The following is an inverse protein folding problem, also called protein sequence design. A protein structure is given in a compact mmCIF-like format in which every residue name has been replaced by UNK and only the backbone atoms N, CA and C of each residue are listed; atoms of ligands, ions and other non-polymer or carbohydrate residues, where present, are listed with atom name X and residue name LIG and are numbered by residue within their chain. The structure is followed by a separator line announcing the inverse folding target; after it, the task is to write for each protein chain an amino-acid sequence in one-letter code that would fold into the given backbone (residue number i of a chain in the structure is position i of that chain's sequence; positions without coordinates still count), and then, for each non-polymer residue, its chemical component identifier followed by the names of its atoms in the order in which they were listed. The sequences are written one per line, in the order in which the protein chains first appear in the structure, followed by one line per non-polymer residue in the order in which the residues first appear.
data_IF_774048201781
#
_entry.id   IF_774048201781
#
_cell.length_a   1.000
_cell.length_b   1.000
_cell.length_c   1.000
_cell.angle_alpha   90.00
_cell.angle_beta   90.00
_cell.angle_gamma   90.00
#
_symmetry.space_group_name_H-M   'P 1'
#
loop_
_entity.id
_entity.type
_entity.pdbx_description
1 polymer ?
#
# COMPACT_ATOMS: atom_id res chain seq x y z
N UNK A 1 2.50 6.55 -21.74
CA UNK A 1 3.56 6.44 -22.39
C UNK A 1 3.69 6.99 -23.64
N UNK A 2 2.91 7.60 -24.30
CA UNK A 2 3.44 8.50 -25.45
C UNK A 2 4.05 10.23 -25.13
N UNK A 3 4.03 10.19 -23.97
CA UNK A 3 5.01 11.13 -23.22
C UNK A 3 6.07 11.52 -23.66
N UNK A 4 7.17 10.03 -23.68
CA UNK A 4 8.30 9.88 -23.32
C UNK A 4 8.86 9.39 -24.68
N UNK A 5 8.05 9.16 -25.68
CA UNK A 5 8.83 8.70 -27.36
C UNK A 5 9.41 7.29 -27.23
N UNK A 6 8.88 6.69 -26.14
CA UNK A 6 9.29 4.84 -26.35
C UNK A 6 9.12 4.30 -28.09
N UNK A 7 9.76 3.56 -27.79
CA UNK A 7 9.89 3.04 -29.24
C UNK A 7 9.07 1.64 -29.11
N UNK A 8 8.33 0.99 -30.32
CA UNK A 8 7.20 -0.44 -30.24
C UNK A 8 8.10 -1.50 -29.32
N UNK A 9 9.35 -1.51 -29.36
CA UNK A 9 10.51 -2.44 -28.67
C UNK A 9 10.14 -2.46 -27.39
N UNK A 10 10.64 -1.00 -26.40
CA UNK A 10 10.48 -0.70 -25.59
C UNK A 10 8.88 -0.69 -24.51
N UNK A 11 7.96 -0.59 -25.43
CA UNK A 11 6.58 -0.58 -25.20
C UNK A 11 6.14 -2.02 -24.80
N UNK A 12 6.74 -3.31 -26.26
CA UNK A 12 6.36 -4.28 -25.59
C UNK A 12 7.21 -4.78 -24.31
N UNK A 13 8.30 -4.46 -23.85
CA UNK A 13 9.01 -4.97 -23.04
C UNK A 13 8.17 -4.13 -21.60
N UNK A 14 7.78 -3.12 -21.97
CA UNK A 14 6.75 -1.94 -20.37
C UNK A 14 5.38 -3.31 -20.35
N UNK A 15 4.78 -3.85 -21.29
CA UNK A 15 3.78 -4.64 -21.83
C UNK A 15 3.95 -5.49 -20.87
N UNK A 16 5.30 -6.39 -21.26
CA UNK A 16 5.25 -7.54 -20.47
C UNK A 16 5.88 -7.58 -18.94
N UNK A 17 6.26 -6.46 -18.23
CA UNK A 17 6.76 -6.33 -17.17
C UNK A 17 6.21 -6.78 -15.66
N UNK A 18 4.65 -7.08 -15.93
CA UNK A 18 4.02 -7.33 -14.70
C UNK A 18 3.50 -8.63 -15.34
N UNK A 19 3.23 -9.55 -14.38
CA UNK A 19 2.36 -10.21 -14.53
C UNK A 19 1.35 -10.59 -13.97
N UNK A 20 -0.16 -10.37 -14.78
CA UNK A 20 -1.33 -10.06 -14.60
C UNK A 20 -2.15 -11.45 -13.53
N UNK A 21 -0.84 -12.90 -13.37
CA UNK A 21 -1.74 -13.41 -12.45
C UNK A 21 -0.76 -13.38 -10.78
N UNK A 22 -0.24 -12.60 -10.78
CA UNK A 22 0.64 -11.99 -9.52
C UNK A 22 -0.33 -11.75 -8.58
N UNK A 23 -0.49 -11.35 -7.31
CA UNK A 23 -0.37 -10.84 -6.09
C UNK A 23 0.04 -9.49 -6.40
N UNK A 24 -0.39 -8.63 -6.72
CA UNK A 24 -0.01 -6.93 -7.12
C UNK A 24 0.20 -6.08 -5.81
N UNK A 25 1.23 -5.74 -5.30
CA UNK A 25 1.24 -5.48 -4.04
C UNK A 25 1.52 -3.69 -4.35
N UNK A 26 0.80 -2.16 -4.22
CA UNK A 26 0.88 -1.01 -4.67
C UNK A 26 1.40 -0.45 -3.33
N UNK A 27 2.53 0.46 -3.35
CA UNK A 27 2.99 1.16 -2.43
C UNK A 27 3.25 2.60 -3.56
N UNK A 28 2.31 3.74 -3.09
CA UNK A 28 2.19 5.05 -4.18
C UNK A 28 1.64 6.33 -2.94
N UNK A 29 2.88 6.68 -2.62
CA UNK A 29 3.06 7.88 -2.00
C UNK A 29 3.91 9.05 -2.19
N UNK A 30 3.86 9.77 -1.21
CA UNK A 30 5.22 11.04 -1.26
C UNK A 30 6.33 10.31 -0.69
N UNK A 31 7.73 10.05 -1.11
CA UNK A 31 8.56 9.41 -0.16
C UNK A 31 8.95 10.65 0.89
N UNK A 32 8.80 10.19 1.91
CA UNK A 32 9.30 11.27 3.45
C UNK A 32 9.74 9.84 4.16
N UNK A 33 10.82 10.33 4.93
CA UNK A 33 11.32 8.92 6.07
C UNK A 33 10.30 8.36 6.67
N UNK A 34 9.65 9.30 7.34
CA UNK A 34 8.44 8.52 8.36
C UNK A 34 7.65 7.35 7.63
N UNK A 35 7.43 7.85 6.17
CA UNK A 35 6.20 7.12 5.66
C UNK A 35 7.33 5.37 5.26
N UNK A 36 8.73 5.11 5.33
CA UNK A 36 9.50 4.28 5.48
C UNK A 36 9.20 3.20 4.02
N UNK A 37 9.40 3.97 3.03
CA UNK A 37 9.21 3.02 1.71
C UNK A 37 10.58 2.34 1.55
N UNK A 38 11.50 1.78 1.96
CA UNK A 38 12.60 0.87 2.94
C UNK A 38 12.60 -0.33 3.31
N UNK A 39 10.76 -0.12 4.42
CA UNK A 39 10.80 -1.24 5.44
C UNK A 39 11.20 -2.61 4.27
N UNK A 40 10.28 -2.42 3.24
CA UNK A 40 10.63 -4.21 2.39
C UNK A 40 11.99 -4.45 2.35
N UNK A 41 12.68 -3.09 2.16
CA UNK A 41 14.31 -3.53 1.81
C UNK A 41 14.94 -3.93 2.91
N UNK A 42 14.46 -3.79 4.53
CA UNK A 42 15.32 -4.12 5.32
C UNK A 42 15.96 -5.47 5.56
N UNK A 43 15.07 -6.60 5.01
CA UNK A 43 15.48 -7.94 4.71
C UNK A 43 15.24 -8.95 3.51
N UNK A 44 16.31 -8.56 2.90
CA UNK A 44 16.29 -8.73 0.84
C UNK A 44 16.41 -10.19 0.93
N UNK A 45 16.92 -10.66 1.95
CA UNK A 45 16.80 -12.46 1.51
C UNK A 45 15.45 -12.87 2.03
N UNK A 46 14.41 -12.35 2.79
CA UNK A 46 12.65 -12.72 2.49
C UNK A 46 12.32 -12.21 1.59
N UNK A 47 12.34 -10.50 1.12
CA UNK A 47 12.64 -10.26 0.35
C UNK A 47 12.51 -11.17 -1.05
N UNK A 48 13.50 -12.08 -1.26
CA UNK A 48 13.72 -12.54 -2.84
C UNK A 48 13.04 -13.68 -2.26
N UNK A 49 13.17 -14.11 -1.19
CA UNK A 49 11.96 -15.93 -1.04
C UNK A 49 10.47 -15.47 -1.56
N UNK A 50 10.21 -14.44 -0.84
CA UNK A 50 9.03 -13.53 -1.51
C UNK A 50 8.58 -13.52 -3.05
N UNK A 51 9.09 -13.06 -3.60
CA UNK A 51 9.21 -12.48 -5.28
C UNK A 51 9.57 -13.76 -6.26
N UNK A 52 9.80 -14.61 -5.42
CA UNK A 52 10.68 -16.27 -5.83
C UNK A 52 9.88 -17.51 -6.15
N UNK A 53 8.41 -17.39 -5.48
CA UNK A 53 7.51 -18.43 -5.82
C UNK A 53 7.19 -18.64 -6.65
N UNK A 54 7.20 -19.15 -7.84
CA UNK A 54 6.60 -19.81 -8.99
C UNK A 54 5.54 -19.77 -8.57
N UNK A 55 4.93 -20.82 -8.04
CA UNK A 55 3.58 -21.36 -7.87
C UNK A 55 2.67 -20.01 -6.76
N UNK A 56 3.39 -19.16 -6.20
CA UNK A 56 2.54 -17.77 -5.82
C UNK A 56 3.44 -16.49 -5.93
N UNK A 57 3.45 -16.30 -7.73
CA UNK A 57 3.68 -15.17 -8.12
C UNK A 57 3.61 -13.68 -7.57
N UNK A 58 4.42 -13.34 -6.51
CA UNK A 58 3.71 -11.49 -6.44
C UNK A 58 4.97 -10.67 -6.79
N UNK A 59 4.52 -9.39 -7.05
CA UNK A 59 5.19 -8.26 -7.17
C UNK A 59 4.79 -6.99 -6.72
N UNK A 60 5.69 -6.12 -6.86
CA UNK A 60 5.43 -5.02 -5.55
C UNK A 60 5.97 -3.95 -6.79
N UNK A 61 4.93 -2.48 -6.70
CA UNK A 61 4.95 -1.73 -7.85
C UNK A 61 5.15 -0.20 -6.35
N UNK A 62 5.91 0.43 -6.93
CA UNK A 62 6.39 1.54 -5.84
C UNK A 62 6.17 3.13 -6.84
N UNK A 63 5.15 4.04 -6.74
CA UNK A 63 5.09 5.63 -7.39
C UNK A 63 5.65 6.26 -5.83
N UNK A 64 5.48 7.83 -6.22
CA UNK A 64 6.02 8.58 -5.71
C UNK A 64 6.77 9.70 -5.81
N UNK A 65 7.07 10.47 -5.29
CA UNK A 65 8.37 11.79 -5.57
C UNK A 65 8.22 12.34 -3.49
N UNK A 66 9.62 12.26 -4.31
CA UNK A 66 10.86 13.11 -2.65
C UNK A 66 10.49 14.47 -2.93
N UNK A 67 10.01 15.36 -1.54
CA UNK A 67 10.52 16.58 -2.06
C UNK A 67 12.32 17.22 -2.60
N UNK A 68 12.20 17.89 -3.32
CA UNK A 68 13.80 18.15 -3.34
C UNK A 68 14.44 18.80 -2.38
N UNK A 69 14.28 19.12 -1.08
CA UNK A 69 15.13 19.53 -0.15
C UNK A 69 15.25 17.98 0.73
N UNK A 70 14.65 17.28 0.10
CA UNK A 70 14.24 15.77 1.13
C UNK A 70 15.53 14.78 0.84
N UNK A 71 16.93 15.04 1.46
CA UNK A 71 17.58 14.04 0.20
C UNK A 71 17.59 12.57 1.09
N UNK A 72 17.64 12.40 2.37
CA UNK A 72 17.36 10.69 2.58
C UNK A 72 16.20 10.61 1.69
N UNK A 73 14.93 10.75 1.57
CA UNK A 73 13.91 10.38 0.87
C UNK A 73 14.12 10.14 -0.72
N UNK A 74 15.54 10.74 -1.42
CA UNK A 74 15.85 10.90 -2.61
C UNK A 74 16.64 9.79 -2.73
N UNK A 75 17.36 9.69 -1.70
CA UNK A 75 18.21 8.53 -1.63
C UNK A 75 17.81 7.20 -1.40
N UNK A 76 16.33 7.14 -0.91
CA UNK A 76 15.68 5.97 -0.72
C UNK A 76 14.82 5.40 -2.01
N UNK A 77 14.66 6.66 -2.99
CA UNK A 77 14.03 6.51 -4.22
C UNK A 77 15.10 5.64 -5.13
N UNK A 78 16.74 6.17 -5.16
CA UNK A 78 17.89 5.84 -5.79
C UNK A 78 18.07 4.76 -5.51
N UNK A 79 18.28 4.45 -4.47
CA UNK A 79 18.55 2.71 -3.98
C UNK A 79 16.91 1.07 -4.25
N UNK A 80 15.78 2.22 -4.03
CA UNK A 80 14.51 1.35 -5.00
C UNK A 80 15.06 0.92 -5.86
N UNK A 81 15.14 2.06 -6.97
CA UNK A 81 15.02 2.13 -8.31
C UNK A 81 16.45 1.20 -8.94
N UNK A 82 17.72 1.44 -7.62
CA UNK A 82 18.77 0.23 -8.04
C UNK A 82 18.41 -0.89 -7.76
N UNK A 83 17.99 -1.50 -6.83
CA UNK A 83 17.33 -2.75 -6.54
C UNK A 83 16.24 -3.53 -7.33
N UNK A 84 15.16 -2.37 -8.18
CA UNK A 84 14.45 -3.12 -9.67
C UNK A 84 15.16 -3.39 -10.80
N UNK A 85 16.30 -2.56 -11.07
CA UNK A 85 16.71 -3.08 -11.64
C UNK A 85 17.98 -3.66 -11.90
N UNK A 86 18.70 -4.06 -11.02
CA UNK A 86 19.90 -5.32 -10.85
C UNK A 86 19.04 -6.49 -10.24
N UNK A 87 18.72 -6.44 -9.06
CA UNK A 87 18.27 -7.42 -8.31
C UNK A 87 17.03 -7.75 -8.43
N UNK A 88 15.84 -7.35 -8.54
CA UNK A 88 14.44 -7.64 -8.40
C UNK A 88 13.62 -7.02 -10.00
N UNK A 89 14.18 -7.32 -11.09
CA UNK A 89 13.55 -7.09 -12.46
C UNK A 89 12.16 -8.15 -12.96
N UNK A 90 11.89 -7.48 -12.94
CA UNK A 90 10.48 -7.61 -13.24
C UNK A 90 9.27 -8.03 -12.02
N UNK A 91 10.07 -8.20 -10.63
CA UNK A 91 9.19 -8.53 -9.32
C UNK A 91 9.26 -7.34 -8.74
N UNK A 92 9.95 -6.03 -8.96
CA UNK A 92 9.44 -5.08 -8.47
C UNK A 92 10.10 -3.84 -9.31
N UNK A 93 8.66 -3.04 -9.54
CA UNK A 93 8.54 -2.01 -10.56
C UNK A 93 8.56 -0.55 -9.92
N UNK A 94 9.58 0.43 -10.06
CA UNK A 94 9.01 1.98 -9.77
C UNK A 94 8.49 2.25 -10.82
N UNK A 95 7.70 3.13 -10.67
CA UNK A 95 6.83 4.21 -11.68
C UNK A 95 7.24 5.51 -11.59
N UNK A 96 7.96 6.01 -12.26
CA UNK A 96 8.50 7.37 -12.50
C UNK A 96 7.19 8.59 -12.83
N UNK A 97 7.29 9.78 -12.23
CA UNK A 97 6.76 10.93 -12.43
C UNK A 97 5.20 10.88 -12.19
N UNK A 98 5.00 9.69 -10.92
CA UNK A 98 3.64 9.79 -10.28
C UNK A 98 3.13 11.02 -10.32
N UNK A 99 1.66 10.75 -10.96
CA UNK A 99 0.79 11.75 -10.79
C UNK A 99 -0.71 11.43 -10.70
N UNK A 100 -1.90 12.19 -10.72
CA UNK A 100 -3.11 11.67 -10.42
C UNK A 100 -3.57 10.41 -11.15
N UNK A 101 -3.52 10.41 -12.42
CA UNK A 101 -3.95 9.35 -12.93
C UNK A 101 -3.22 8.12 -12.97
N UNK A 102 -1.73 7.68 -12.61
CA UNK A 102 -1.32 6.87 -12.15
C UNK A 102 -1.89 6.67 -10.56
N UNK A 103 -1.82 7.57 -9.79
CA UNK A 103 -2.50 7.14 -9.01
C UNK A 103 -4.12 6.46 -8.65
N UNK A 104 -4.85 7.06 -9.47
CA UNK A 104 -6.07 6.46 -9.90
C UNK A 104 -6.06 4.83 -10.32
N UNK A 105 -5.22 4.62 -11.53
CA UNK A 105 -4.31 3.19 -11.94
C UNK A 105 -4.25 2.46 -10.99
N UNK A 106 -3.16 2.89 -10.14
CA UNK A 106 -2.67 1.93 -9.11
C UNK A 106 -3.50 1.61 -8.38
N UNK A 107 -4.47 2.35 -7.72
CA UNK A 107 -5.97 2.29 -6.38
C UNK A 107 -7.03 1.35 -7.07
N UNK A 108 -6.93 1.15 -8.27
CA UNK A 108 -8.00 0.48 -9.46
C UNK A 108 -7.40 -1.24 -9.37
N UNK A 109 -5.97 -0.89 -9.39
CA UNK A 109 -5.37 -2.02 -10.15
C UNK A 109 -4.34 -2.90 -9.09
N UNK A 110 -4.13 -2.66 -7.83
CA UNK A 110 -3.08 -3.08 -6.62
C UNK A 110 -4.47 -4.42 -6.10
N UNK A 111 -4.06 -5.61 -5.81
CA UNK A 111 -4.66 -6.19 -4.98
C UNK A 111 -4.50 -5.89 -3.56
N UNK A 112 -3.36 -5.56 -3.57
CA UNK A 112 -2.85 -4.97 -1.76
C UNK A 112 -2.86 -4.01 -1.58
N UNK A 113 -2.92 -2.98 -0.73
CA UNK A 113 -2.41 -1.30 -0.75
C UNK A 113 -1.20 -1.52 0.50
N UNK A 114 0.33 -1.33 0.64
CA UNK A 114 0.75 -1.13 1.55
C UNK A 114 0.71 0.11 2.28
N UNK A 115 0.95 -0.01 3.45
CA UNK A 115 0.94 1.66 4.19
C UNK A 115 1.97 1.14 5.67
N UNK A 116 3.14 1.67 5.26
CA UNK A 116 4.31 1.58 6.39
C UNK A 116 4.87 2.73 6.92
N UNK A 117 3.88 3.69 7.64
CA UNK A 117 3.99 4.83 8.31
C UNK A 117 5.00 4.38 9.31
N UNK A 118 6.18 5.29 10.58
CA UNK A 118 6.04 5.42 11.57
C UNK A 118 5.11 5.64 12.27
N UNK A 119 4.46 4.87 13.66
CA UNK A 119 3.41 5.61 14.25
C UNK A 119 4.40 6.57 15.26
N UNK A 120 3.73 7.57 15.94
CA UNK A 120 2.30 7.84 15.46
C UNK A 120 2.80 8.94 14.63
N UNK A 121 3.14 8.71 13.14
CA UNK A 121 3.36 10.48 12.74
C UNK A 121 2.42 9.93 11.21
N UNK A 122 1.54 9.81 11.21
CA UNK A 122 0.75 9.56 10.01
C UNK A 122 -0.60 9.89 10.67
N UNK A 123 -0.91 10.92 10.16
CA UNK A 123 -2.34 11.95 10.81
C UNK A 123 -3.77 11.34 10.30
N UNK A 124 -3.27 10.60 8.99
CA UNK A 124 -4.83 10.35 8.06
C UNK A 124 -3.79 9.19 7.00
N UNK A 125 -3.85 9.69 6.48
CA UNK A 125 -2.87 8.18 5.11
C UNK A 125 -4.02 7.81 4.02
N UNK A 126 -4.91 9.00 4.05
CA UNK A 126 -6.24 8.78 3.07
C UNK A 126 -5.89 7.94 1.57
N UNK A 127 -4.68 7.77 0.96
CA UNK A 127 -4.41 6.66 -0.14
C UNK A 127 -4.98 5.46 0.51
N UNK A 128 -5.24 4.48 1.49
CA UNK A 128 -5.92 3.50 1.52
C UNK A 128 -7.13 3.38 1.34
N UNK A 129 -7.95 4.79 1.89
CA UNK A 129 -9.10 4.48 1.89
C UNK A 129 -9.71 4.13 0.55
N UNK A 130 -9.31 4.75 -0.81
CA UNK A 130 -9.45 4.38 -1.88
C UNK A 130 -9.33 3.42 -2.61
N UNK A 131 -8.51 2.47 -2.05
CA UNK A 131 -8.38 1.21 -2.40
C UNK A 131 -9.78 -0.29 -2.07
N UNK A 132 -9.95 -0.07 -1.12
CA UNK A 132 -11.57 -0.63 -0.81
C UNK A 132 -12.30 -0.54 -1.71
N UNK A 133 -12.76 0.83 -2.62
CA UNK A 133 -13.72 1.23 -3.10
C UNK A 133 -13.45 0.17 -4.63
N UNK A 134 -11.96 -0.45 -4.84
CA UNK A 134 -11.81 -1.24 -6.21
C UNK A 134 -11.40 -2.22 -5.63
N UNK A 135 -12.13 -2.89 -4.48
CA UNK A 135 -11.92 -4.44 -4.08
C UNK A 135 -10.77 -4.39 -3.63
N UNK A 136 -9.85 -3.40 -3.75
CA UNK A 136 -7.84 -3.86 -3.01
C UNK A 136 -8.47 -4.02 -1.66
N UNK A 137 -7.26 -4.49 -1.12
CA UNK A 137 -7.17 -4.96 0.46
C UNK A 137 -6.13 -3.63 1.03
N UNK A 138 -5.92 -3.46 2.55
CA UNK A 138 -4.95 -2.61 3.18
C UNK A 138 -4.03 -3.49 4.08
N UNK A 139 -2.61 -3.34 3.71
CA UNK A 139 -1.74 -4.43 4.76
C UNK A 139 -1.03 -2.56 4.94
N UNK A 140 -1.07 -2.45 6.49
CA UNK A 140 -0.44 -1.05 6.75
C UNK A 140 -0.38 -1.55 8.70
N UNK A 141 0.67 -0.49 8.93
CA UNK A 141 0.82 0.05 9.92
C UNK A 141 -0.58 0.28 10.44
N UNK A 142 -0.74 0.29 11.87
CA UNK A 142 -2.26 0.69 12.88
C UNK A 142 -1.71 1.91 13.14
N UNK A 143 -1.56 3.09 12.54
CA UNK A 143 -1.53 4.57 12.56
C UNK A 143 -2.62 5.65 11.71
N UNK A 144 -2.86 6.42 11.95
CA UNK A 144 -3.72 7.28 10.98
C UNK A 144 -5.33 6.72 10.88
N UNK A 145 -5.48 6.40 9.64
CA UNK A 145 -7.23 6.32 9.65
C UNK A 145 -7.01 4.58 10.12
N UNK A 146 -6.18 3.89 10.05
CA UNK A 146 -6.11 2.49 9.82
C UNK A 146 -6.38 1.97 11.37
N UNK A 147 -6.03 2.86 12.03
CA UNK A 147 -5.80 2.76 13.53
C UNK A 147 -7.64 2.76 14.13
N UNK A 148 -8.23 3.29 13.18
CA UNK A 148 -9.61 3.66 13.47
C UNK A 148 -10.30 2.61 12.51
N UNK A 149 -9.96 2.12 11.19
CA UNK A 149 -10.59 1.62 10.57
C UNK A 149 -10.58 -0.46 10.37
N UNK A 150 -9.08 -0.43 11.04
CA UNK A 150 -8.89 -1.64 11.02
C UNK A 150 -9.75 -2.61 12.26
N UNK A 151 -10.22 -3.74 11.63
CA UNK A 151 -11.27 -5.00 11.90
C UNK A 151 -10.80 -5.96 11.93
N UNK A 152 -10.01 -6.67 11.81
CA UNK A 152 -9.18 -7.86 11.99
C UNK A 152 -9.30 -9.27 10.89
N UNK A 153 -10.29 -8.53 9.94
CA UNK A 153 -10.83 -9.43 8.33
C UNK A 153 -10.80 -8.46 7.78
N UNK A 154 -11.04 -7.42 7.57
CA UNK A 154 -10.73 -5.94 6.51
C UNK A 154 -9.89 -5.99 5.84
N UNK A 155 -8.52 -6.52 6.25
CA UNK A 155 -6.62 -6.60 5.61
C UNK A 155 -6.20 -6.93 7.00
N UNK A 156 -4.73 -6.50 6.63
CA UNK A 156 -3.62 -6.63 7.74
C UNK A 156 -3.42 -5.93 8.34
N UNK A 157 -3.15 -5.82 9.71
CA UNK A 157 -1.87 -4.83 10.52
C UNK A 157 -0.40 -5.32 10.63
N UNK A 158 0.59 -4.10 10.38
CA UNK A 158 1.91 -4.37 10.41
C UNK A 158 1.74 -3.70 11.90
N UNK A 159 2.61 -4.78 12.59
CA UNK A 159 3.10 -4.28 14.07
C UNK A 159 1.89 -4.63 15.15
N UNK A 160 2.37 -4.13 16.43
CA UNK A 160 1.26 -4.73 17.67
C UNK A 160 1.05 -2.98 17.75
N UNK A 161 0.71 -1.79 17.15
CA UNK A 161 0.25 -0.77 17.51
C UNK A 161 1.09 0.04 18.58
N UNK A 162 2.17 -0.54 18.87
CA UNK A 162 2.74 0.02 20.11
C UNK A 162 3.94 1.06 19.60
N UNK A 163 4.39 2.21 20.49
CA UNK A 163 5.51 3.04 19.63
C UNK A 163 6.66 2.73 20.61
N UNK A 164 7.74 2.49 20.11
CA UNK A 164 8.76 2.24 20.10
C UNK A 164 9.53 3.25 20.92
N UNK A 165 10.67 3.63 22.01
CA UNK A 165 11.78 4.79 22.17
C UNK A 165 12.97 5.02 21.06
N UNK A 166 13.19 3.49 20.42
CA UNK A 166 14.29 3.41 19.93
C UNK A 166 13.49 3.13 18.35
N UNK A 167 13.58 3.57 17.59
CA UNK A 167 12.98 4.07 15.71
C UNK A 167 13.80 2.61 15.10
N UNK A 168 15.50 2.62 15.57
CA UNK A 168 15.53 1.30 14.61
C UNK A 168 15.02 -0.07 15.02
N UNK A 169 14.81 0.22 16.60
CA UNK A 169 14.00 -1.75 17.25
C UNK A 169 12.76 -1.57 16.35
N UNK A 170 12.29 -0.06 16.78
CA UNK A 170 10.95 -0.33 15.98
C UNK A 170 10.80 -0.93 14.53
N UNK A 171 11.58 -0.42 13.62
CA UNK A 171 11.51 -0.63 12.44
C UNK A 171 12.26 -2.10 11.98
N UNK A 172 12.78 -2.73 12.76
CA UNK A 172 12.74 -4.38 12.49
C UNK A 172 11.98 -5.05 12.92
N UNK A 173 11.23 -4.40 14.01
CA UNK A 173 9.76 -5.02 14.69
C UNK A 173 8.58 -5.10 13.67
N UNK A 174 8.46 -4.33 13.25
CA UNK A 174 7.31 -3.69 12.05
C UNK A 174 7.90 -4.27 10.35
N UNK A 175 9.13 -4.61 9.96
CA UNK A 175 9.53 -5.23 8.91
C UNK A 175 9.26 -6.80 9.40
N UNK A 176 10.01 -7.16 10.41
CA UNK A 176 9.85 -8.34 10.91
C UNK A 176 8.09 -9.11 10.95
N UNK A 177 6.98 -7.85 11.53
CA UNK A 177 5.78 -8.44 11.53
C UNK A 177 5.15 -8.19 9.71
N UNK A 178 5.62 -7.15 9.09
CA UNK A 178 4.79 -6.98 6.96
C UNK A 178 5.29 -8.52 6.35
N UNK A 179 6.72 -9.04 6.97
CA UNK A 179 7.17 -10.14 6.37
C UNK A 179 6.20 -11.28 6.91
N UNK A 180 5.93 -11.40 8.13
CA UNK A 180 4.97 -12.19 8.28
C UNK A 180 3.63 -12.30 8.14
N UNK A 181 2.71 -10.94 8.07
CA UNK A 181 1.99 -10.66 7.34
C UNK A 181 1.69 -11.45 5.96
N UNK A 182 3.16 -11.16 5.18
CA UNK A 182 2.98 -10.82 4.11
C UNK A 182 2.61 -12.90 3.27
N UNK A 183 4.03 -13.40 4.00
CA UNK A 183 4.38 -14.77 3.77
C UNK A 183 2.98 -15.46 4.43
N UNK A 184 2.52 -15.95 5.52
CA UNK A 184 2.55 -16.48 6.19
C UNK A 184 0.75 -15.92 6.10
N UNK A 185 0.17 -15.12 5.86
CA UNK A 185 -1.61 -14.89 5.64
C UNK A 185 -1.72 -14.40 4.39
N UNK A 186 -1.18 -13.18 4.05
CA UNK A 186 -1.69 -12.68 2.76
C UNK A 186 -1.35 -12.86 1.27
N UNK A 187 -0.40 -13.43 0.94
CA UNK A 187 0.21 -14.27 -0.06
C UNK A 187 -0.54 -15.81 -0.05
N UNK A 188 -0.80 -16.49 0.96
CA UNK A 188 -1.42 -17.60 1.10
C UNK A 188 -2.64 -17.58 0.33
N UNK A 189 -3.72 -16.63 1.69
CA UNK A 189 -5.08 -16.59 1.36
C UNK A 189 -5.33 -16.19 -0.16
N UNK A 190 -4.18 -15.28 -1.10
CA UNK A 190 -4.66 -14.74 -2.38
C UNK A 190 -4.90 -16.36 -3.25
N UNK A 191 -3.53 -16.74 -2.89
CA UNK A 191 -3.55 -18.51 -3.74
C UNK A 191 -4.98 -19.31 -3.17
N UNK A 192 -4.97 -19.32 -2.44
CA UNK A 192 -5.91 -20.39 -1.78
C UNK A 192 -7.50 -20.72 -2.42
N UNK A 193 -6.98 -21.27 -3.94
CA UNK A 193 -8.30 -21.44 -4.61
C UNK A 193 -9.23 -23.14 -4.47
N UNK A 194 -10.38 -22.80 -4.55
CA UNK A 194 -11.70 -23.97 -4.63
C UNK A 194 -10.83 -25.10 -6.05
N UNK A 195 -11.59 -25.56 -6.61
CA UNK A 195 -11.61 -26.68 -7.39
C UNK A 195 -12.14 -25.84 -9.02
N UNK A 196 -13.17 -24.67 -8.42
CA UNK A 196 -13.39 -23.75 -9.38
C UNK A 196 -12.36 -22.37 -9.87
N UNK A 197 -11.45 -22.48 -9.00
CA UNK A 197 -10.66 -21.28 -9.19
C UNK A 197 -10.39 -20.16 -8.33
N UNK A 198 -11.70 -20.04 -7.28
CA UNK A 198 -12.29 -19.07 -6.63
C UNK A 198 -11.46 -18.81 -5.50
N UNK A 199 -10.69 -18.03 -5.01
CA UNK A 199 -10.82 -17.52 -3.82
C UNK A 199 -11.12 -16.77 -2.95
N UNK A 200 -12.27 -17.73 -2.30
CA UNK A 200 -13.22 -17.60 -1.30
C UNK A 200 -12.87 -16.40 -0.22
N UNK A 201 -11.93 -17.19 0.43
CA UNK A 201 -11.55 -16.41 1.61
C UNK A 201 -10.64 -14.72 1.55
N UNK A 202 -9.93 -14.83 0.57
CA UNK A 202 -9.76 -13.52 -0.14
C UNK A 202 -11.06 -12.38 -0.38
N UNK A 203 -12.11 -13.13 -1.36
CA UNK A 203 -12.86 -12.46 -1.85
C UNK A 203 -13.93 -12.13 -0.28
N UNK A 204 -14.06 -12.82 1.14
CA UNK A 204 -14.27 -12.52 2.36
C UNK A 204 -13.67 -11.21 2.93
N UNK A 205 -12.49 -10.82 2.48
CA UNK A 205 -11.66 -10.23 2.81
C UNK A 205 -11.76 -8.84 2.45
N UNK A 206 -11.77 -8.99 0.95
CA UNK A 206 -12.39 -7.90 -0.47
C UNK A 206 -13.66 -7.43 0.08
N UNK A 207 -14.76 -8.10 0.20
CA UNK A 207 -16.33 -7.67 1.06
C UNK A 207 -15.62 -7.03 2.60
N UNK A 208 -15.26 -7.37 3.37
CA UNK A 208 -14.97 -6.81 4.35
C UNK A 208 -14.22 -5.56 4.66
N UNK A 209 -13.41 -5.38 3.51
CA UNK A 209 -12.35 -3.97 3.19
C UNK A 209 -13.64 -3.68 2.78
N UNK A 210 -14.38 -3.75 1.82
CA UNK A 210 -15.24 -3.11 1.16
C UNK A 210 -16.69 -1.93 2.56
N UNK A 211 -17.01 -3.14 2.91
CA UNK A 211 -17.98 -2.68 3.97
C UNK A 211 -17.64 -1.97 4.87
N UNK A 212 -16.54 -2.37 5.39
CA UNK A 212 -15.73 -1.42 6.54
C UNK A 212 -15.47 -0.12 6.48
N UNK A 213 -15.01 0.23 5.11
CA UNK A 213 -14.15 1.70 4.79
C UNK A 213 -15.56 2.03 3.65
N UNK A 214 -15.97 2.08 3.05
CA UNK A 214 -16.57 2.52 1.87
C UNK A 214 -17.57 3.57 2.70
N UNK A 215 -18.68 3.32 3.46
CA UNK A 215 -19.61 4.25 4.12
C UNK A 215 -19.09 5.01 5.34
N UNK A 216 -18.22 3.99 6.20
CA UNK A 216 -17.66 4.70 7.32
C UNK A 216 -16.52 5.75 7.28
N UNK A 217 -15.38 6.04 5.88
CA UNK A 217 -14.34 6.70 5.55
C UNK A 217 -15.17 7.25 4.32
N UNK A 218 -16.38 7.85 3.74
CA UNK A 218 -16.76 8.46 2.85
C UNK A 218 -16.98 10.33 2.96
N UNK A 219 -16.51 10.92 2.32
CA UNK A 219 -16.69 12.61 2.20
C UNK A 219 -18.29 12.95 2.95
N UNK A 220 -19.07 12.27 2.09
CA UNK A 220 -20.48 12.36 2.79
C UNK A 220 -20.79 12.18 3.92
N UNK A 221 -20.28 11.33 4.49
CA UNK A 221 -20.22 11.08 6.13
C UNK A 221 -19.88 12.28 6.45
N UNK A 222 -18.26 12.51 6.40
CA UNK A 222 -17.39 13.56 7.23
C UNK A 222 -18.58 14.72 7.17
N UNK A 223 -18.68 15.41 5.72
CA UNK A 223 -19.44 16.48 5.71
C UNK A 223 -20.73 16.11 6.31
N UNK A 224 -21.32 15.62 6.67
CA UNK A 224 -22.78 15.41 7.13
C UNK A 224 -22.56 15.60 8.61
N UNK A 225 -21.16 15.27 9.28
CA UNK A 225 -21.06 15.13 11.02
C UNK A 225 -20.54 16.38 11.03
N UNK A 226 -19.60 16.85 10.78
CA UNK A 226 -19.16 18.35 10.72
C UNK A 226 -20.42 19.57 10.80
N UNK A 227 -21.67 19.10 9.94
CA UNK A 227 -22.53 20.02 9.55
C UNK A 227 -23.20 19.89 11.04
N UNK A 228 -23.58 19.03 11.27
CA UNK A 228 -24.24 18.33 12.46
C UNK A 228 -23.98 18.79 13.82
N UNK A 229 -22.44 18.30 14.04
CA UNK A 229 -22.04 18.11 15.27
C UNK A 229 -21.01 19.64 15.36
N UNK A 230 -20.84 20.70 14.59
CA UNK A 230 -20.08 21.96 14.42
C UNK A 230 -20.71 23.03 13.31
N UNK A 231 -21.35 22.86 12.57
CA UNK A 231 -21.49 24.27 11.97
C UNK A 231 -23.07 24.41 12.41
N UNK A 232 -24.19 23.72 12.50
CA UNK A 232 -25.20 24.39 12.97
C UNK A 232 -25.12 24.82 14.86
N UNK A 233 -24.62 23.92 15.53
CA UNK A 233 -24.36 24.49 17.13
C UNK A 233 -23.44 26.14 16.97
N UNK A 234 -22.59 26.23 16.04
CA UNK A 234 -22.07 27.33 15.87
C UNK A 234 -22.84 28.63 15.24
N UNK A 235 -23.29 27.65 14.68
CA UNK A 235 -24.47 29.09 14.12
C UNK A 235 -25.37 29.68 15.04
N UNK A 236 -26.11 28.57 15.56
CA UNK A 236 -27.25 28.84 16.88
C UNK A 236 -26.46 29.49 17.85
N UNK A 237 -25.42 29.54 18.42
CA UNK A 237 -24.66 30.44 19.08
C UNK A 237 -24.57 31.83 18.80
N UNK A 238 -24.75 32.27 17.69
CA UNK A 238 -24.56 33.80 17.16
C UNK A 238 -25.83 34.31 17.23
N UNK A 239 -26.87 33.50 17.68
CA UNK A 239 -28.11 34.49 17.66
C UNK A 239 -28.28 34.48 19.21
#
# INVERSE_FOLDING_TARGET
SARHGLSPDELRQVEGLLDPHALTIGFARRFATYKRAFLLMTDLDRLRALVSDAARPVQFIFAGKAHPADREAQEVIRQLVLLTQREFRGKLVFLEDYDIEMGRALAQGCDVWLNTPRRPQEASGTSGQKVPINGGVNVSILDGWWAEGFRGDNGWAIGDGRVQPDTAAQDLADAGSLYRALADEVVPRFFDRDEHGLPHRWIETMKASIESVVAPFSAHRMVRDYVLTSYLPAAQRRE
#
